data_IF_937412278945
#
_entry.id   IF_937412278945
#
_cell.length_a   1.000
_cell.length_b   1.000
_cell.length_c   1.000
_cell.angle_alpha   90.00
_cell.angle_beta   90.00
_cell.angle_gamma   90.00
#
_symmetry.space_group_name_H-M   'P 1'
#
loop_
_entity.id
_entity.type
_entity.pdbx_description
1 polymer ?
#
# COMPACT_ATOMS: atom_id res chain seq x y z
N UNK A 1 -0.17 -12.64 -37.31
CA UNK A 1 -1.86 -12.51 -37.12
C UNK A 1 -2.30 -11.70 -35.90
N UNK A 2 -2.95 -10.54 -35.72
CA UNK A 2 -3.49 -9.62 -34.73
C UNK A 2 -4.52 -10.61 -33.97
N UNK A 3 -4.27 -11.01 -33.02
CA UNK A 3 -5.37 -11.03 -31.65
C UNK A 3 -5.85 -10.15 -31.19
N UNK A 4 -6.69 -9.14 -31.76
CA UNK A 4 -7.33 -7.88 -31.33
C UNK A 4 -8.22 -9.00 -29.76
N UNK A 5 -8.24 -9.75 -28.57
CA UNK A 5 -9.00 -9.96 -27.74
C UNK A 5 -9.64 -8.27 -27.48
N UNK A 6 -10.69 -8.22 -27.65
CA UNK A 6 -11.83 -7.33 -26.78
C UNK A 6 -11.54 -7.88 -25.37
N UNK A 7 -11.82 -7.14 -24.65
CA UNK A 7 -12.58 -7.42 -23.24
C UNK A 7 -14.23 -7.67 -23.60
N UNK A 8 -14.62 -8.15 -22.86
CA UNK A 8 -15.99 -8.67 -23.03
C UNK A 8 -16.98 -6.98 -23.09
N UNK A 9 -17.65 -6.74 -23.71
CA UNK A 9 -18.43 -5.59 -23.85
C UNK A 9 -19.06 -5.47 -22.22
N UNK A 10 -19.38 -4.06 -21.44
CA UNK A 10 -20.29 -4.25 -20.27
C UNK A 10 -22.04 -4.51 -20.53
N UNK A 11 -22.13 -5.25 -19.96
CA UNK A 11 -23.45 -6.09 -20.00
C UNK A 11 -24.42 -4.81 -19.97
N UNK A 12 -25.00 -4.87 -20.98
CA UNK A 12 -26.06 -3.32 -20.75
C UNK A 12 -27.29 -3.71 -19.46
N UNK A 13 -27.54 -2.63 -19.20
CA UNK A 13 -28.45 -2.54 -18.19
C UNK A 13 -29.75 -3.62 -18.29
N UNK A 14 -29.78 -4.43 -17.67
CA UNK A 14 -31.06 -5.14 -17.52
C UNK A 14 -31.26 -4.93 -16.59
N UNK A 15 -33.09 -3.68 -16.33
CA UNK A 15 -33.31 -3.51 -14.90
C UNK A 15 -34.02 -4.82 -14.84
N UNK A 16 -34.85 -5.31 -13.05
CA UNK A 16 -35.74 -5.71 -12.98
C UNK A 16 -35.12 -6.24 -11.63
N UNK A 17 -35.78 -6.39 -10.65
CA UNK A 17 -36.89 -6.75 -9.38
C UNK A 17 -35.67 -6.99 -8.33
N UNK A 18 -36.11 -6.70 -6.97
CA UNK A 18 -35.86 -6.92 -5.53
C UNK A 18 -36.80 -8.24 -5.69
N UNK A 19 -35.85 -8.97 -4.91
CA UNK A 19 -36.18 -10.54 -4.56
C UNK A 19 -34.70 -10.63 -3.23
N UNK A 20 -35.72 -10.72 -2.05
CA UNK A 20 -35.43 -11.28 -0.82
C UNK A 20 -34.47 -12.61 -1.05
N UNK A 21 -33.38 -12.88 -0.46
CA UNK A 21 -33.02 -14.25 0.17
C UNK A 21 -31.20 -13.89 0.17
N UNK A 22 -31.19 -14.11 1.71
CA UNK A 22 -30.18 -13.85 2.21
C UNK A 22 -29.59 -15.34 1.73
N UNK A 23 -28.54 -15.31 1.24
CA UNK A 23 -27.61 -16.34 0.96
C UNK A 23 -25.81 -15.91 1.81
N UNK A 24 -25.68 -17.57 2.41
CA UNK A 24 -24.54 -17.00 3.46
C UNK A 24 -23.17 -17.11 2.48
N UNK A 25 -22.59 -15.77 2.86
CA UNK A 25 -20.40 -15.40 3.09
C UNK A 25 -19.82 -16.86 2.29
N UNK A 26 -19.30 -16.23 1.52
CA UNK A 26 -18.13 -16.64 0.75
C UNK A 26 -17.12 -15.81 1.53
N UNK A 27 -16.38 -15.86 2.21
CA UNK A 27 -15.69 -15.14 3.41
C UNK A 27 -14.24 -14.39 2.30
N UNK A 28 -14.34 -13.12 2.19
CA UNK A 28 -13.14 -12.68 1.96
C UNK A 28 -12.27 -12.79 2.66
N UNK A 29 -10.81 -13.59 2.59
CA UNK A 29 -10.15 -13.82 3.64
C UNK A 29 -8.86 -12.64 3.74
N UNK A 30 -9.28 -11.74 2.90
CA UNK A 30 -8.63 -10.41 3.05
C UNK A 30 -9.01 -9.75 4.26
N UNK A 31 -8.86 -9.77 5.16
CA UNK A 31 -9.04 -8.83 6.23
C UNK A 31 -9.90 -9.14 6.92
N UNK A 32 -10.86 -10.33 6.91
CA UNK A 32 -11.42 -10.69 7.99
C UNK A 32 -10.92 -11.45 9.04
N UNK A 33 -11.22 -10.71 10.31
CA UNK A 33 -10.38 -10.95 11.68
C UNK A 33 -9.62 -10.08 12.46
N UNK A 34 -9.49 -8.90 11.58
CA UNK A 34 -8.76 -7.73 11.77
C UNK A 34 -9.55 -6.71 13.22
N UNK A 35 -9.69 -6.61 14.04
CA UNK A 35 -10.21 -6.20 15.07
C UNK A 35 -9.68 -4.68 14.95
N UNK A 36 -10.53 -3.75 14.22
CA UNK A 36 -10.25 -1.86 14.58
C UNK A 36 -11.19 -1.29 15.61
N UNK A 37 -12.50 -2.05 15.98
CA UNK A 37 -13.33 -1.05 16.83
C UNK A 37 -12.78 -0.42 18.20
N UNK A 38 -11.86 -0.99 18.40
CA UNK A 38 -11.28 -0.80 20.06
C UNK A 38 -9.45 -0.12 19.50
N UNK A 39 -9.21 0.40 18.65
CA UNK A 39 -7.78 0.57 18.40
C UNK A 39 -7.06 1.12 16.94
N UNK A 40 -6.09 1.75 17.00
CA UNK A 40 -5.29 1.78 14.98
C UNK A 40 -5.31 0.32 14.32
N UNK A 41 -5.31 0.41 13.63
CA UNK A 41 -5.23 -0.24 12.22
C UNK A 41 -3.51 -0.61 12.66
N UNK A 42 -2.59 -0.12 12.66
CA UNK A 42 -1.53 -0.19 12.89
C UNK A 42 -0.55 0.35 14.12
N UNK A 43 -0.02 -0.78 15.11
CA UNK A 43 0.70 -0.04 16.45
C UNK A 43 1.72 -0.75 16.45
N UNK A 44 3.00 0.31 16.54
CA UNK A 44 4.25 0.06 16.69
C UNK A 44 4.24 0.59 18.40
N UNK A 45 5.48 -0.03 19.26
CA UNK A 45 5.39 0.34 20.47
C UNK A 45 6.94 0.00 21.27
N UNK A 46 7.24 1.02 21.48
CA UNK A 46 8.89 0.63 21.69
C UNK A 46 10.06 0.45 20.71
N UNK A 47 9.18 0.69 19.83
CA UNK A 47 9.94 -0.67 18.98
C UNK A 47 11.74 0.05 18.54
N UNK A 48 12.75 -1.19 18.70
CA UNK A 48 14.34 -0.75 19.08
C UNK A 48 14.95 -1.78 17.54
N UNK A 49 15.49 -1.30 16.75
CA UNK A 49 16.47 -1.94 15.80
C UNK A 49 17.72 -2.11 15.88
N UNK A 50 18.81 -2.58 15.92
CA UNK A 50 19.93 -2.72 15.97
C UNK A 50 20.92 -3.56 14.81
N UNK A 51 21.55 -2.96 14.01
CA UNK A 51 22.42 -3.34 13.21
C UNK A 51 23.86 -3.26 13.96
N UNK A 52 24.90 -4.18 14.25
CA UNK A 52 26.17 -4.28 14.86
C UNK A 52 26.62 -3.10 15.70
N UNK A 53 25.34 -2.94 16.46
CA UNK A 53 25.29 -1.60 17.28
C UNK A 53 24.97 -0.16 16.84
N UNK A 54 25.01 0.13 15.79
CA UNK A 54 24.19 0.70 15.28
C UNK A 54 22.39 0.97 15.43
N UNK A 55 21.68 1.89 15.86
CA UNK A 55 20.18 1.99 16.34
C UNK A 55 19.61 2.19 14.56
N UNK A 56 18.74 1.34 14.09
CA UNK A 56 18.32 2.34 13.29
C UNK A 56 16.94 2.63 13.72
N UNK A 57 16.49 1.96 14.43
CA UNK A 57 15.47 2.53 15.16
C UNK A 57 15.71 2.46 16.66
N UNK A 58 14.93 3.11 17.42
CA UNK A 58 15.32 3.94 18.92
C UNK A 58 14.26 4.06 19.56
N UNK A 59 13.55 2.87 20.48
CA UNK A 59 12.26 3.39 21.02
C UNK A 59 10.88 4.13 20.33
N UNK A 60 10.80 3.15 18.93
CA UNK A 60 10.18 3.83 18.15
C UNK A 60 8.48 3.73 18.63
N UNK A 61 7.59 4.42 18.76
CA UNK A 61 6.48 4.26 19.04
C UNK A 61 5.13 4.68 18.30
N UNK A 62 4.52 4.48 17.17
CA UNK A 62 3.41 5.19 16.37
C UNK A 62 1.96 4.30 16.31
N UNK A 63 1.22 4.93 16.15
CA UNK A 63 -0.44 4.33 16.09
C UNK A 63 -0.90 5.20 14.61
N UNK A 64 -1.57 4.05 14.16
CA UNK A 64 -1.92 4.15 12.54
C UNK A 64 -3.48 4.16 12.70
N UNK A 65 -4.66 5.32 12.60
CA UNK A 65 -6.09 4.66 12.31
C UNK A 65 -6.12 3.95 11.48
N UNK A 66 -7.65 3.32 11.54
CA UNK A 66 -8.45 2.38 10.11
C UNK A 66 -8.90 3.59 9.47
N UNK A 67 -8.85 3.48 7.75
CA UNK A 67 -8.53 4.69 7.08
C UNK A 67 -8.10 5.87 6.57
N UNK A 68 -7.02 5.57 7.66
CA UNK A 68 -5.91 6.89 7.93
C UNK A 68 -4.98 7.31 6.54
N UNK A 69 -4.93 8.03 6.27
CA UNK A 69 -3.73 8.67 5.31
C UNK A 69 -2.55 9.34 5.99
N UNK A 70 -1.55 8.53 6.27
CA UNK A 70 -0.34 8.90 7.50
C UNK A 70 0.98 9.32 6.50
N UNK A 71 1.40 10.32 6.66
CA UNK A 71 2.93 10.46 5.91
C UNK A 71 4.04 10.70 6.82
N UNK A 72 4.83 10.20 6.39
CA UNK A 72 5.98 9.71 6.99
C UNK A 72 7.26 10.29 6.40
N UNK A 73 7.84 11.26 7.17
CA UNK A 73 8.86 11.89 6.72
C UNK A 73 10.34 12.15 7.07
N UNK A 74 11.32 12.34 7.17
CA UNK A 74 12.76 12.45 7.89
C UNK A 74 14.03 12.71 7.25
N UNK A 75 14.79 12.96 7.38
CA UNK A 75 15.88 12.60 6.74
C UNK A 75 16.88 11.23 6.35
N UNK A 76 17.97 11.26 5.51
CA UNK A 76 18.43 9.74 5.27
C UNK A 76 18.89 9.18 6.89
N UNK A 77 18.64 8.19 6.48
CA UNK A 77 18.99 7.52 7.71
C UNK A 77 18.19 7.51 8.89
N UNK A 78 17.03 8.21 9.05
CA UNK A 78 16.06 8.49 10.05
C UNK A 78 15.32 7.15 10.49
N UNK A 79 15.17 5.93 9.85
CA UNK A 79 14.61 4.87 10.15
C UNK A 79 13.57 4.56 9.44
N UNK A 80 13.10 5.22 8.28
CA UNK A 80 11.72 5.12 7.50
C UNK A 80 11.81 3.74 6.54
N UNK A 81 12.64 3.13 6.21
CA UNK A 81 12.65 2.02 5.54
C UNK A 81 12.49 0.95 6.42
N UNK A 82 13.66 0.71 7.62
CA UNK A 82 13.60 0.02 8.52
C UNK A 82 12.47 0.19 9.41
N UNK A 83 11.72 0.78 9.72
CA UNK A 83 10.09 0.77 10.50
C UNK A 83 9.45 -0.16 9.18
N UNK A 84 9.32 0.58 7.71
CA UNK A 84 8.19 -0.55 7.05
C UNK A 84 8.43 -1.75 7.22
N UNK A 85 9.78 -2.22 6.78
CA UNK A 85 10.53 -3.45 7.20
C UNK A 85 10.17 -4.12 8.80
N UNK A 86 10.32 -3.93 9.45
CA UNK A 86 9.44 -3.97 10.64
C UNK A 86 7.64 -4.16 10.45
N UNK A 87 7.26 -3.56 9.96
CA UNK A 87 5.57 -4.11 9.31
C UNK A 87 5.55 -5.13 9.16
N UNK A 88 6.14 -5.42 7.79
CA UNK A 88 6.45 -6.57 6.91
C UNK A 88 7.05 -7.20 7.18
N UNK A 89 7.35 -7.50 8.52
CA UNK A 89 8.21 -8.92 8.91
C UNK A 89 9.79 -8.96 8.09
N UNK A 90 10.07 -8.57 7.57
CA UNK A 90 11.24 -8.11 6.84
C UNK A 90 12.59 -8.25 7.89
N UNK A 91 12.51 -7.17 8.89
CA UNK A 91 13.43 -6.91 9.86
C UNK A 91 12.63 -7.46 11.03
N UNK A 92 13.18 -7.72 12.10
CA UNK A 92 12.61 -8.17 13.28
C UNK A 92 13.57 -7.07 14.67
N UNK A 93 12.64 -6.51 15.36
CA UNK A 93 13.01 -5.74 16.24
C UNK A 93 13.62 -6.75 17.19
N UNK A 94 14.30 -5.86 18.17
CA UNK A 94 15.37 -6.08 19.04
C UNK A 94 14.57 -6.18 20.33
N UNK A 95 13.79 -5.23 20.60
CA UNK A 95 12.72 -4.77 21.63
C UNK A 95 11.68 -3.85 21.00
N UNK A 96 10.44 -4.16 21.69
CA UNK A 96 8.88 -3.49 21.40
C UNK A 96 8.56 -4.59 20.49
N UNK A 97 7.26 -4.01 20.16
CA UNK A 97 6.00 -4.75 19.39
C UNK A 97 5.60 -4.27 18.43
N UNK A 98 4.96 -4.56 17.31
CA UNK A 98 4.42 -4.25 16.34
C UNK A 98 2.30 -5.21 15.94
N UNK A 99 1.61 -4.40 16.26
CA UNK A 99 0.43 -5.45 16.03
C UNK A 99 -0.28 -4.94 14.44
N UNK A 100 -0.62 -5.04 14.15
CA UNK A 100 -1.81 -5.17 13.34
C UNK A 100 -3.47 -5.28 14.06
N UNK A 101 -4.10 -4.28 13.66
CA UNK A 101 -5.23 -4.23 14.60
C UNK A 101 -5.25 -4.61 16.29
N UNK A 102 -5.99 -4.81 16.89
CA UNK A 102 -6.06 -5.31 18.15
C UNK A 102 -5.52 -6.23 18.85
N UNK A 103 -5.24 -7.32 17.74
CA UNK A 103 -4.66 -8.73 18.45
C UNK A 103 -3.70 -9.28 17.76
N UNK A 104 -3.59 -8.68 16.34
CA UNK A 104 -2.71 -9.50 15.40
C UNK A 104 -1.27 -8.82 15.75
N UNK A 105 0.18 -9.98 16.63
CA UNK A 105 1.11 -9.91 16.71
C UNK A 105 1.76 -10.21 15.42
N UNK A 106 2.29 -8.98 14.70
CA UNK A 106 3.26 -8.90 13.29
C UNK A 106 4.65 -9.56 13.91
N UNK A 107 4.79 -9.53 14.60
CA UNK A 107 6.63 -10.41 15.31
C UNK A 107 6.34 -12.08 15.20
N UNK A 108 5.30 -12.63 15.58
CA UNK A 108 4.48 -13.44 15.18
C UNK A 108 5.27 -14.23 14.15
N UNK A 109 4.33 -13.47 12.54
CA UNK A 109 4.29 -14.03 11.29
C UNK A 109 5.20 -14.12 10.37
N UNK A 110 5.52 -14.58 9.13
CA UNK A 110 6.48 -14.45 8.51
C UNK A 110 5.92 -13.30 7.84
N UNK A 111 6.54 -12.97 6.60
CA UNK A 111 6.30 -11.85 5.59
C UNK A 111 5.24 -12.56 4.55
N UNK A 112 5.22 -13.45 4.19
CA UNK A 112 4.04 -14.28 3.29
C UNK A 112 2.53 -14.06 3.82
N UNK A 113 2.53 -14.35 5.35
CA UNK A 113 1.10 -14.02 6.23
C UNK A 113 1.12 -12.82 6.81
N UNK A 114 1.77 -11.80 6.73
CA UNK A 114 1.90 -10.51 7.08
C UNK A 114 0.96 -10.28 5.26
N UNK A 115 1.56 -10.49 4.62
CA UNK A 115 0.68 -9.91 3.11
C UNK A 115 -0.59 -10.34 3.18
N UNK A 116 -0.71 -11.87 3.41
CA UNK A 116 -1.87 -12.83 3.53
C UNK A 116 -2.90 -12.00 4.02
N UNK A 117 -2.35 -11.04 5.02
CA UNK A 117 -3.65 -10.12 6.17
C UNK A 117 -3.97 -9.14 6.03
N UNK A 118 -3.48 -9.07 4.99
CA UNK A 118 -4.39 -7.79 4.53
C UNK A 118 -2.98 -6.36 4.28
N UNK A 119 -1.88 -6.26 4.70
CA UNK A 119 -0.84 -5.64 4.56
C UNK A 119 0.16 -5.34 3.43
N UNK A 120 -0.20 -4.68 2.32
CA UNK A 120 0.66 -4.54 1.09
C UNK A 120 1.85 -3.65 1.18
N UNK A 121 3.13 -3.74 0.81
CA UNK A 121 3.56 -2.98 0.56
C UNK A 121 4.28 -2.72 -1.11
N UNK A 122 4.22 -1.28 -1.45
CA UNK A 122 4.90 -1.37 -2.74
C UNK A 122 6.55 -0.85 -2.34
N UNK A 123 7.71 -1.91 -2.99
CA UNK A 123 9.03 -1.11 -2.60
C UNK A 123 9.59 -0.36 -3.37
N UNK A 124 10.89 0.21 -3.40
CA UNK A 124 11.56 1.35 -4.09
C UNK A 124 11.66 0.61 -5.88
N UNK A 125 12.04 -0.02 -5.82
CA UNK A 125 12.40 -1.21 -6.71
C UNK A 125 11.33 -1.51 -7.80
N UNK A 126 11.22 -1.13 -8.76
CA UNK A 126 9.79 -2.08 -9.93
C UNK A 126 9.90 -3.48 -9.55
N UNK A 127 8.52 -3.83 -9.18
CA UNK A 127 8.22 -5.16 -9.36
C UNK A 127 7.91 -5.99 -10.60
N UNK A 128 7.15 -4.93 -11.11
CA UNK A 128 6.56 -5.58 -12.62
C UNK A 128 6.95 -6.56 -13.57
N UNK A 129 6.24 -7.51 -13.91
CA UNK A 129 6.44 -8.68 -15.22
C UNK A 129 6.73 -7.90 -16.25
N UNK A 130 8.03 -7.07 -16.39
CA UNK A 130 8.41 -6.44 -18.11
C UNK A 130 7.85 -7.07 -19.43
N UNK A 131 7.59 -8.41 -19.38
CA UNK A 131 7.78 -9.31 -20.59
C UNK A 131 6.07 -9.74 -20.13
N UNK A 132 5.33 -8.99 -19.57
CA UNK A 132 4.01 -9.60 -19.48
C UNK A 132 3.40 -8.29 -19.58
N UNK A 133 1.77 -8.29 -20.24
CA UNK A 133 0.93 -7.04 -20.51
C UNK A 133 0.73 -6.66 -18.94
N UNK A 134 -0.05 -5.51 -19.04
CA UNK A 134 -0.63 -4.93 -17.50
C UNK A 134 -1.38 -6.01 -17.27
N UNK A 135 -2.58 -6.63 -17.95
CA UNK A 135 -3.26 -7.57 -17.58
C UNK A 135 -2.94 -8.30 -16.60
N UNK A 136 -1.97 -9.43 -17.62
CA UNK A 136 -0.85 -10.44 -16.96
C UNK A 136 -0.63 -10.15 -15.47
N UNK A 137 -0.12 -8.71 -15.47
CA UNK A 137 0.74 -8.44 -13.70
C UNK A 137 -0.33 -8.52 -13.27
N UNK A 138 -1.22 -7.78 -13.31
CA UNK A 138 -2.55 -7.86 -12.55
C UNK A 138 -3.35 -9.04 -12.02
N UNK A 139 -3.42 -10.00 -12.90
CA UNK A 139 -3.81 -11.47 -13.10
C UNK A 139 -2.93 -12.68 -12.18
N UNK A 140 -1.33 -11.89 -12.30
CA UNK A 140 -0.51 -12.48 -11.00
C UNK A 140 -0.83 -12.14 -10.00
N UNK A 141 -0.98 -11.00 -9.75
CA UNK A 141 -1.15 -10.21 -8.30
C UNK A 141 -2.19 -10.50 -7.66
N UNK A 142 -3.46 -11.43 -8.30
CA UNK A 142 -4.78 -11.28 -7.47
C UNK A 142 -4.60 -13.05 -6.83
N UNK A 143 -5.21 -12.77 -5.28
CA UNK A 143 -5.03 -14.06 -4.29
C UNK A 143 -5.91 -14.93 -5.26
N UNK A 144 -5.15 -16.16 -5.64
CA UNK A 144 -5.49 -17.30 -6.10
C UNK A 144 -5.23 -18.17 -4.57
N UNK A 145 -6.16 -19.40 -4.99
CA UNK A 145 -5.67 -21.04 -4.41
C UNK A 145 -4.74 -21.86 -5.10
N UNK A 146 -3.19 -21.47 -4.63
CA UNK A 146 -1.93 -21.43 -5.21
C UNK A 146 -1.96 -23.01 -5.06
N UNK A 147 -3.04 -24.02 -5.35
CA UNK A 147 -2.63 -25.57 -6.20
C UNK A 147 -2.11 -25.80 -6.94
N UNK A 148 -0.81 -26.71 -7.17
CA UNK A 148 -0.24 -26.99 -8.26
C UNK A 148 -1.43 -27.58 -9.72
N UNK A 149 -2.44 -28.00 -9.23
CA UNK A 149 -3.45 -28.57 -10.02
C UNK A 149 -4.74 -26.93 -10.44
N UNK A 150 -4.58 -26.12 -9.58
CA UNK A 150 -5.53 -24.98 -9.69
C UNK A 150 -5.21 -24.10 -11.28
N UNK A 151 -3.97 -23.77 -10.72
CA UNK A 151 -3.11 -22.60 -11.96
C UNK A 151 -3.11 -23.33 -13.34
N UNK A 152 -3.33 -24.70 -13.65
CA UNK A 152 -3.58 -25.24 -14.98
C UNK A 152 -4.66 -24.76 -15.61
N UNK A 153 -5.96 -24.45 -15.17
CA UNK A 153 -7.10 -24.81 -15.45
C UNK A 153 -7.99 -23.32 -14.81
N UNK A 154 -7.72 -22.66 -14.15
CA UNK A 154 -8.26 -21.32 -13.63
C UNK A 154 -8.32 -20.52 -14.59
N UNK A 155 -9.95 -20.74 -15.22
CA UNK A 155 -10.38 -19.36 -15.60
C UNK A 155 -10.57 -18.49 -14.95
N UNK A 156 -10.09 -17.06 -14.96
CA UNK A 156 -10.52 -15.75 -14.06
C UNK A 156 -12.09 -15.81 -13.70
N UNK A 157 -12.60 -15.74 -12.80
CA UNK A 157 -14.26 -15.57 -12.53
C UNK A 157 -14.63 -14.03 -12.71
N UNK A 158 -16.41 -13.99 -13.21
CA UNK A 158 -16.69 -12.70 -13.64
C UNK A 158 -16.20 -11.29 -12.21
N UNK A 159 -15.74 -12.02 -10.90
CA UNK A 159 -15.83 -11.27 -10.21
C UNK A 159 -14.26 -10.95 -10.35
N UNK A 160 -12.87 -11.18 -10.11
CA UNK A 160 -11.78 -11.35 -10.42
C UNK A 160 -11.41 -9.93 -11.51
N UNK A 161 -12.37 -10.19 -12.99
CA UNK A 161 -12.27 -9.76 -14.02
C UNK A 161 -12.70 -7.92 -13.84
N UNK A 162 -13.82 -8.52 -12.95
CA UNK A 162 -14.55 -6.28 -12.53
C UNK A 162 -13.97 -6.69 -11.67
N UNK A 163 -12.82 -6.93 -10.28
CA UNK A 163 -11.93 -6.28 -9.87
C UNK A 163 -10.87 -5.83 -10.57
N UNK A 164 -9.98 -6.49 -11.74
CA UNK A 164 -9.29 -6.09 -12.30
C UNK A 164 -9.19 -4.79 -13.30
N UNK A 165 -10.42 -4.59 -13.83
CA UNK A 165 -11.16 -3.54 -14.67
C UNK A 165 -10.97 -2.41 -13.51
N UNK A 166 -11.98 -2.72 -12.42
CA UNK A 166 -12.09 -1.58 -11.59
C UNK A 166 -11.00 -0.94 -11.08
N UNK A 167 -9.75 -1.61 -10.68
CA UNK A 167 -8.66 -1.23 -10.55
C UNK A 167 -7.64 -0.57 -11.34
N UNK A 168 -7.87 -1.56 -12.93
CA UNK A 168 -6.79 -0.97 -13.68
C UNK A 168 -7.55 1.06 -14.45
N UNK A 169 -9.27 0.94 -13.89
CA UNK A 169 -9.47 2.56 -13.87
C UNK A 169 -8.97 3.36 -12.50
N UNK A 170 -8.69 2.71 -12.07
CA UNK A 170 -8.59 3.40 -10.33
C UNK A 170 -6.73 4.00 -10.71
N UNK A 171 -6.18 3.39 -11.30
CA UNK A 171 -4.87 3.46 -11.20
C UNK A 171 -4.75 4.32 -12.63
N UNK A 172 -5.41 4.41 -13.52
CA UNK A 172 -5.35 5.40 -15.02
C UNK A 172 -4.93 4.06 -15.81
N UNK A 173 -4.55 2.81 -16.08
CA UNK A 173 -4.18 2.10 -16.85
C UNK A 173 -5.04 1.47 -17.50
N UNK A 174 -6.12 1.33 -17.63
CA UNK A 174 -7.53 0.97 -18.29
C UNK A 174 -7.13 0.75 -19.61
N UNK A 175 -6.73 2.21 -20.12
CA UNK A 175 -6.60 2.03 -22.00
C UNK A 175 -4.89 1.48 -22.28
N UNK A 176 -4.38 0.83 -21.15
CA UNK A 176 -3.18 -0.15 -21.38
C UNK A 176 -3.25 -1.06 -21.07
N UNK A 177 -3.97 -2.04 -20.83
CA UNK A 177 -4.65 -3.31 -20.20
C UNK A 177 -3.83 -4.62 -21.18
N UNK A 178 -3.47 -4.04 -22.32
CA UNK A 178 -2.60 -5.10 -23.11
C UNK A 178 -1.82 -4.90 -23.57
N UNK A 179 -1.17 -3.52 -23.11
CA UNK A 179 0.50 -3.42 -23.60
C UNK A 179 1.42 -4.20 -22.59
N UNK A 180 2.49 -4.57 -23.10
CA UNK A 180 3.37 -4.72 -22.35
C UNK A 180 4.13 -3.88 -21.54
N UNK A 181 4.56 -4.21 -20.40
CA UNK A 181 4.58 -3.53 -19.12
C UNK A 181 5.68 -3.16 -19.09
N UNK A 182 6.61 -3.81 -19.83
CA UNK A 182 8.28 -3.08 -20.25
C UNK A 182 8.53 -1.97 -20.91
N UNK A 183 6.61 -1.29 -22.23
CA UNK A 183 7.12 -0.04 -22.35
C UNK A 183 6.28 1.14 -22.22
N UNK A 184 5.88 0.61 -20.40
CA UNK A 184 4.93 1.88 -20.10
C UNK A 184 6.24 2.83 -19.65
N UNK A 185 5.63 4.28 -19.36
CA UNK A 185 6.42 4.98 -18.85
C UNK A 185 6.63 4.63 -17.33
N UNK A 186 7.83 5.49 -16.87
CA UNK A 186 8.27 5.25 -15.14
C UNK A 186 6.86 5.10 -14.43
N UNK A 187 6.31 6.28 -14.09
CA UNK A 187 4.85 6.60 -13.31
C UNK A 187 4.06 5.33 -13.88
N UNK A 188 3.34 5.31 -14.97
CA UNK A 188 2.69 4.12 -15.42
C UNK A 188 3.43 2.73 -14.64
N UNK A 189 4.83 2.70 -14.82
CA UNK A 189 5.12 1.20 -13.97
C UNK A 189 4.46 1.36 -12.50
N UNK A 190 4.85 2.24 -11.95
CA UNK A 190 4.45 2.56 -10.41
C UNK A 190 3.14 2.53 -10.15
N UNK A 191 2.34 3.28 -11.29
CA UNK A 191 0.81 2.78 -10.84
C UNK A 191 0.47 1.79 -11.10
N UNK A 192 1.09 0.77 -11.84
CA UNK A 192 0.70 -1.06 -11.99
C UNK A 192 0.95 -1.41 -10.75
N UNK A 193 1.98 -1.05 -10.54
CA UNK A 193 2.43 -1.96 -8.87
C UNK A 193 1.46 -1.63 -7.71
N UNK A 194 0.80 0.09 -7.80
CA UNK A 194 0.02 -0.42 -6.80
C UNK A 194 -1.16 -0.92 -6.85
N UNK A 195 -1.51 -0.92 -8.65
CA UNK A 195 -3.06 -1.66 -8.90
C UNK A 195 -2.42 -2.89 -8.80
N UNK A 196 -1.27 -3.71 -8.44
CA UNK A 196 -1.11 -5.11 -8.11
C UNK A 196 -1.20 -5.45 -6.73
N UNK A 197 -1.28 -4.04 -6.13
CA UNK A 197 -1.51 -4.25 -4.35
C UNK A 197 -2.66 -3.85 -4.19
N UNK A 198 -3.35 -3.30 -4.98
CA UNK A 198 -5.04 -2.82 -4.68
C UNK A 198 -5.90 -3.86 -5.26
N UNK A 199 -5.59 -4.52 -6.21
CA UNK A 199 -6.62 -5.81 -6.88
C UNK A 199 -6.35 -6.90 -5.57
N UNK A 200 -5.38 -6.99 -4.19
CA UNK A 200 -5.40 -8.20 -3.55
C UNK A 200 -5.83 -7.61 -2.49
N UNK A 201 -6.90 -6.37 -2.57
CA UNK A 201 -7.69 -5.66 -1.59
C UNK A 201 -6.67 -5.57 -0.12
N UNK A 202 -5.84 -4.77 -0.22
CA UNK A 202 -5.10 -4.82 1.15
C UNK A 202 -5.73 -3.46 2.07
N UNK A 203 -6.13 -4.03 3.41
CA UNK A 203 -6.57 -3.14 4.57
C UNK A 203 -5.28 -2.29 4.81
N UNK A 204 -4.04 -2.17 4.90
CA UNK A 204 -2.97 -1.54 5.22
C UNK A 204 -2.07 -1.46 3.65
N UNK A 205 -2.05 -0.42 3.43
CA UNK A 205 -0.85 0.09 2.27
C UNK A 205 0.62 0.97 2.97
N UNK A 206 1.61 0.22 2.28
CA UNK A 206 2.67 1.17 2.29
C UNK A 206 3.32 1.41 1.08
N UNK A 207 3.26 2.65 1.19
CA UNK A 207 3.99 2.89 -0.17
C UNK A 207 5.44 4.07 0.00
N UNK A 208 6.47 3.44 -0.62
CA UNK A 208 7.64 4.06 -0.35
C UNK A 208 8.00 4.48 -0.80
N UNK A 209 8.50 6.04 -1.50
CA UNK A 209 8.85 6.94 -2.59
C UNK A 209 8.09 6.72 -3.73
N UNK A 210 6.46 6.56 -3.29
CA UNK A 210 5.93 6.58 -4.85
C UNK A 210 5.88 7.46 -5.75
N UNK A 211 6.19 8.25 -5.59
CA UNK A 211 6.52 9.62 -6.64
C UNK A 211 7.57 9.67 -7.26
N UNK A 212 8.76 9.05 -6.51
CA UNK A 212 10.44 9.03 -7.34
C UNK A 212 10.14 8.89 -8.62
N UNK A 213 11.03 9.95 -9.00
CA UNK A 213 11.34 10.64 -10.70
C UNK A 213 9.98 10.03 -11.74
N UNK A 214 8.88 10.70 -11.37
CA UNK A 214 7.49 11.16 -11.94
C UNK A 214 7.77 12.60 -12.55
N UNK A 215 7.01 12.78 -13.81
CA UNK A 215 6.43 14.14 -14.22
C UNK A 215 5.76 14.50 -13.01
N UNK A 216 5.30 15.74 -13.15
CA UNK A 216 4.59 16.97 -12.30
C UNK A 216 2.90 15.94 -12.51
N UNK A 217 2.92 16.02 -13.73
CA UNK A 217 1.64 15.42 -14.14
C UNK A 217 1.08 14.06 -13.40
N UNK A 218 2.60 13.17 -13.45
CA UNK A 218 2.23 11.87 -12.94
C UNK A 218 2.08 12.24 -11.19
N UNK A 219 2.91 12.82 -11.02
CA UNK A 219 3.11 13.41 -9.33
C UNK A 219 1.55 13.46 -8.80
N UNK A 220 1.10 14.81 -9.62
CA UNK A 220 -0.74 14.96 -9.25
C UNK A 220 -1.47 13.84 -9.08
N UNK A 221 -1.30 12.82 -10.39
CA UNK A 221 -2.13 12.05 -10.37
C UNK A 221 -2.53 10.44 -9.24
N UNK A 222 -0.80 10.83 -8.95
CA UNK A 222 -0.52 9.92 -7.59
C UNK A 222 -1.24 10.15 -6.40
N UNK A 223 -1.25 11.46 -6.25
CA UNK A 223 -1.80 12.74 -5.39
C UNK A 223 -3.55 12.01 -5.17
N UNK A 224 -3.88 12.42 -6.31
CA UNK A 224 -5.59 12.19 -6.60
C UNK A 224 -5.77 10.78 -6.66
N UNK A 225 -4.95 9.54 -6.65
CA UNK A 225 -5.10 8.32 -6.45
C UNK A 225 -5.26 8.15 -4.86
N UNK A 226 -3.92 8.36 -4.22
CA UNK A 226 -3.61 8.30 -2.88
C UNK A 226 -4.90 8.99 -1.71
N UNK A 227 -5.36 10.20 -2.30
CA UNK A 227 -6.66 10.35 -1.72
C UNK A 227 -8.14 9.98 -2.15
N UNK A 228 -8.02 9.23 -2.94
CA UNK A 228 -9.23 8.28 -3.37
C UNK A 228 -8.99 7.00 -2.59
N UNK A 229 -8.52 7.08 -2.11
CA UNK A 229 -8.18 5.09 -0.98
C UNK A 229 -8.17 5.51 -0.03
N UNK A 230 -8.11 6.67 0.49
CA UNK A 230 -8.45 7.32 2.07
C UNK A 230 -9.92 7.08 2.33
N UNK A 231 -10.41 6.34 3.76
CA UNK A 231 -11.17 6.10 4.84
C UNK A 231 -11.98 4.45 3.82
N UNK A 232 -11.22 4.18 2.79
CA UNK A 232 -11.49 2.47 2.38
C UNK A 232 -9.78 1.70 2.21
N UNK A 233 -9.09 2.40 2.44
CA UNK A 233 -7.88 1.71 2.94
C UNK A 233 -7.23 2.76 4.17
N UNK A 234 -6.30 2.09 4.93
CA UNK A 234 -5.41 2.65 5.37
C UNK A 234 -3.93 3.11 4.69
N UNK A 235 -3.03 4.05 4.60
CA UNK A 235 -2.34 4.29 3.98
C UNK A 235 -0.92 4.64 4.62
N UNK A 236 0.57 4.71 4.50
CA UNK A 236 1.64 5.01 5.15
C UNK A 236 2.42 5.31 3.82
N UNK A 237 2.67 6.38 3.72
CA UNK A 237 3.79 6.83 2.62
C UNK A 237 4.66 7.34 3.11
N UNK A 238 5.62 6.70 2.97
CA UNK A 238 6.98 7.92 3.42
C UNK A 238 7.43 8.19 1.96
N UNK A 239 7.80 9.25 2.23
CA UNK A 239 8.24 10.80 0.84
C UNK A 239 9.38 11.79 1.78
N UNK A 240 9.89 12.40 0.92
CA UNK A 240 10.95 13.44 0.98
C UNK A 240 10.50 14.78 0.34
N UNK A 241 9.24 14.46 -0.86
CA UNK A 241 8.93 15.37 -1.45
C UNK A 241 7.49 16.27 -0.36
N UNK A 242 8.15 17.65 -0.14
CA UNK A 242 6.99 18.13 0.83
C UNK A 242 5.97 18.75 -0.16
N UNK A 243 6.04 19.02 -1.66
CA UNK A 243 5.16 19.30 -2.32
C UNK A 243 3.49 18.08 -2.30
N UNK A 244 4.11 16.91 -2.82
CA UNK A 244 3.87 15.79 -2.95
C UNK A 244 2.78 15.47 -1.56
N UNK A 245 3.65 15.61 -0.27
CA UNK A 245 3.73 15.44 1.29
C UNK A 245 2.25 16.07 1.46
N UNK A 246 2.97 18.03 1.29
CA UNK A 246 1.91 18.42 1.63
C UNK A 246 -0.10 18.72 1.38
N UNK A 247 -0.25 18.55 0.13
CA UNK A 247 -0.86 17.81 -0.77
C UNK A 247 -2.31 16.53 -0.15
N UNK A 248 -1.68 15.65 0.49
CA UNK A 248 -2.49 14.25 -0.06
C UNK A 248 -2.08 14.05 2.05
N UNK A 249 -1.40 14.42 2.83
CA UNK A 249 -1.46 14.49 4.06
C UNK A 249 -2.32 14.99 5.07
N UNK A 250 -3.05 14.25 5.64
CA UNK A 250 -3.54 14.39 6.95
C UNK A 250 -3.02 14.65 7.97
N UNK A 251 -2.38 13.54 8.23
CA UNK A 251 -1.36 13.41 9.32
C UNK A 251 0.03 13.15 9.03
N UNK A 252 1.34 13.99 9.23
CA UNK A 252 2.48 13.63 9.11
C UNK A 252 3.25 13.36 10.37
N UNK A 253 3.78 11.87 10.85
CA UNK A 253 5.20 11.81 11.60
C UNK A 253 6.26 12.15 10.94
N UNK A 254 6.95 12.49 11.52
CA UNK A 254 8.74 13.27 11.45
C UNK A 254 9.39 12.24 12.25
N UNK A 255 10.41 11.50 11.57
CA UNK A 255 11.04 10.14 11.81
C UNK A 255 12.83 10.86 11.87
N UNK A 256 13.21 11.13 13.12
CA UNK A 256 14.60 11.25 13.28
C UNK A 256 15.36 10.14 14.22
N UNK A 257 16.25 10.04 14.14
CA UNK A 257 17.38 9.22 14.63
C UNK A 257 16.62 7.58 15.01
N UNK A 258 15.93 7.09 14.22
CA UNK A 258 15.21 6.03 14.30
C UNK A 258 13.88 6.38 15.69
N UNK A 259 13.46 7.89 16.32
CA UNK A 259 12.39 8.26 16.57
C UNK A 259 11.49 9.18 16.02
N UNK A 260 10.16 8.86 16.89
CA UNK A 260 9.09 10.01 16.48
C UNK A 260 9.62 11.53 16.85
N UNK A 261 10.12 12.41 16.06
CA UNK A 261 10.35 14.07 16.71
C UNK A 261 9.34 14.56 16.38
N UNK A 262 8.36 14.45 15.85
CA UNK A 262 7.43 15.41 15.86
C UNK A 262 6.22 14.96 15.40
N UNK A 263 4.65 15.04 15.71
CA UNK A 263 3.16 14.73 14.80
C UNK A 263 2.31 15.45 14.81
N UNK A 264 1.80 15.32 14.17
CA UNK A 264 0.49 16.41 13.90
C UNK A 264 0.06 17.23 11.83
N UNK A 265 -0.60 17.91 11.71
CA UNK A 265 -0.77 18.59 10.26
C UNK A 265 0.14 18.97 9.78
N UNK A 266 0.23 19.14 8.62
CA UNK A 266 1.22 19.74 7.86
C UNK A 266 1.82 21.07 8.36
N UNK A 267 1.19 21.73 8.83
CA UNK A 267 1.25 22.90 8.86
C UNK A 267 2.32 23.32 10.61
N UNK A 268 1.53 22.32 11.49
CA UNK A 268 1.99 22.34 12.87
C UNK A 268 3.79 21.70 12.78
N UNK A 269 3.53 20.75 11.75
CA UNK A 269 5.18 19.85 11.72
C UNK A 269 6.03 20.99 11.05
N UNK A 270 5.41 21.87 10.00
CA UNK A 270 6.25 22.80 9.34
C UNK A 270 6.76 24.18 10.54
N UNK A 271 6.14 24.19 11.44
CA UNK A 271 6.39 25.36 12.50
C UNK A 271 6.59 24.82 14.05
N UNK A 272 7.43 23.73 13.64
CA UNK A 272 8.16 23.02 15.28
C UNK A 272 9.74 23.41 14.98
N UNK A 273 9.69 23.90 15.80
CA UNK A 273 11.35 24.28 16.08
C UNK A 273 12.38 23.24 15.89
N UNK A 274 12.15 22.09 16.24
CA UNK A 274 12.95 21.18 15.63
C UNK A 274 13.04 20.09 14.37
N UNK A 275 11.95 20.29 13.96
CA UNK A 275 11.82 19.65 12.62
C UNK A 275 12.50 20.62 11.72
N UNK A 276 12.35 22.19 12.10
CA UNK A 276 13.23 23.20 11.18
C UNK A 276 14.58 23.08 11.11
N UNK A 277 14.96 22.17 12.58
CA UNK A 277 16.85 22.68 12.74
C UNK A 277 16.91 21.28 12.30
N UNK A 278 16.24 19.99 12.17
CA UNK A 278 16.80 18.81 11.83
C UNK A 278 16.60 18.58 10.06
N UNK A 279 16.30 19.30 9.63
CA UNK A 279 16.09 19.79 7.73
C UNK A 279 16.50 20.87 7.69
N UNK A 280 17.20 21.97 8.46
CA UNK A 280 17.74 23.16 7.83
C UNK A 280 19.17 22.92 8.14
N UNK A 281 19.58 21.87 9.25
CA UNK A 281 21.01 21.54 9.81
C UNK A 281 21.61 22.88 10.27
N UNK A 282 20.76 24.01 11.19
CA UNK A 282 21.23 24.83 12.23
C UNK A 282 20.99 24.50 13.31
#
# INVERSE_FOLDING_TARGET
>A
MSRTATLPRPLAEAGGRAGEGAHPMVGHLAGEGVDVTHGPILYLEGVTVSFDGFKALNDLSLAVDDGELRCIIGPNGAGKTTMMDCITGKTRPTVGTVFFGSTIDLMRMTESQIANIGIGRKFQRPTVFETLSVFENMELALKTAKGPFASVRAKLGSEQLDRIEKTLIQVNLRDQVWRNAGILSHGQKQWLEIGMLLVQEPRLILLDEPVAGMTDAETERTAELCLSLEGSHSLVVVEHDMEFVSRIARKVTVLHEGSVLAEGSMDKVRGDPQVIEVYLGR
#
